data_IF_145045227985
#
_entry.id   IF_145045227985
#
_cell.length_a   1.000
_cell.length_b   1.000
_cell.length_c   1.000
_cell.angle_alpha   90.00
_cell.angle_beta   90.00
_cell.angle_gamma   90.00
#
_symmetry.space_group_name_H-M   'P 1'
#
loop_
_entity.id
_entity.type
_entity.pdbx_description
1 polymer ?
#
# COMPACT_ATOMS: atom_id res chain seq x y z
N UNK A 1 5.34 13.45 -32.21
CA UNK A 1 5.97 13.50 -30.70
C UNK A 1 5.13 12.27 -29.87
N UNK A 2 6.09 11.66 -29.58
CA UNK A 2 6.27 10.45 -28.73
C UNK A 2 6.57 10.93 -26.95
N UNK A 3 5.47 11.32 -26.39
CA UNK A 3 5.58 11.36 -25.10
C UNK A 3 5.17 9.76 -24.29
N UNK A 4 6.32 8.61 -24.44
CA UNK A 4 5.76 7.60 -23.61
C UNK A 4 7.40 6.75 -22.77
N UNK A 5 7.41 7.30 -21.89
CA UNK A 5 8.77 7.05 -21.07
C UNK A 5 8.53 5.95 -20.76
N UNK A 6 9.15 4.49 -21.88
CA UNK A 6 9.57 3.80 -21.40
C UNK A 6 10.48 3.51 -20.19
N UNK A 7 10.19 2.73 -19.52
CA UNK A 7 10.65 1.59 -18.26
C UNK A 7 11.48 2.78 -17.48
N UNK A 8 11.79 3.83 -17.31
CA UNK A 8 12.59 4.48 -16.39
C UNK A 8 13.05 3.54 -15.20
N UNK A 9 11.65 3.25 -14.36
CA UNK A 9 12.13 2.70 -13.19
C UNK A 9 12.34 1.21 -13.19
N UNK A 10 12.01 0.91 -14.40
CA UNK A 10 12.74 -0.80 -14.01
C UNK A 10 14.16 -0.84 -14.52
N UNK A 11 14.92 -0.12 -15.13
CA UNK A 11 15.85 0.86 -15.76
C UNK A 11 16.78 0.66 -14.28
N UNK A 12 16.05 1.98 -13.13
CA UNK A 12 16.69 2.20 -11.99
C UNK A 12 16.80 1.02 -11.18
N UNK A 13 15.85 -0.11 -10.88
CA UNK A 13 15.62 -1.29 -9.98
C UNK A 13 16.77 -2.21 -10.78
N UNK A 14 16.87 -2.27 -11.68
CA UNK A 14 17.90 -3.04 -12.37
C UNK A 14 19.13 -2.67 -12.21
N UNK A 15 19.39 -1.44 -12.00
CA UNK A 15 21.11 -0.86 -11.44
C UNK A 15 21.48 -1.01 -9.88
N UNK A 16 20.35 -1.02 -9.57
CA UNK A 16 20.36 -1.52 -8.37
C UNK A 16 20.13 -2.83 -8.23
N UNK A 17 20.33 -3.88 -8.98
CA UNK A 17 20.43 -5.27 -8.80
C UNK A 17 19.15 -6.08 -8.60
N UNK A 18 18.14 -5.35 -8.79
CA UNK A 18 16.64 -5.55 -8.78
C UNK A 18 15.85 -6.47 -9.53
N UNK A 19 16.04 -7.32 -9.65
CA UNK A 19 14.96 -8.06 -10.80
C UNK A 19 13.61 -8.61 -10.70
N UNK A 20 12.84 -7.48 -11.65
CA UNK A 20 11.40 -7.44 -11.76
C UNK A 20 10.72 -9.15 -12.37
N UNK A 21 10.27 -10.00 -11.28
CA UNK A 21 9.75 -10.93 -11.40
C UNK A 21 8.13 -11.04 -11.73
N UNK A 22 7.56 -9.79 -11.00
CA UNK A 22 6.11 -9.40 -10.81
C UNK A 22 5.72 -8.70 -10.29
N UNK A 23 4.65 -7.74 -11.11
CA UNK A 23 4.06 -6.45 -10.63
C UNK A 23 3.15 -6.47 -9.93
N UNK A 24 3.03 -6.34 -8.22
CA UNK A 24 1.53 -6.76 -7.63
C UNK A 24 0.91 -5.75 -7.65
N UNK A 25 1.22 -4.55 -8.06
CA UNK A 25 0.39 -3.31 -8.13
C UNK A 25 0.68 -2.11 -9.17
N UNK A 26 0.07 -1.76 -10.41
CA UNK A 26 0.20 -1.04 -10.92
C UNK A 26 -0.57 0.28 -11.26
N UNK A 27 0.02 0.92 -10.91
CA UNK A 27 -0.54 2.67 -10.47
C UNK A 27 -1.03 3.19 -12.13
N UNK A 28 -2.40 3.45 -11.92
CA UNK A 28 -3.17 4.33 -13.24
C UNK A 28 -2.26 5.83 -12.98
N UNK A 29 -1.91 5.95 -14.52
CA UNK A 29 -0.95 7.08 -14.86
C UNK A 29 -1.67 7.95 -14.32
N UNK A 30 -0.94 9.32 -14.12
CA UNK A 30 -1.03 10.28 -13.29
C UNK A 30 -2.08 10.14 -12.06
N UNK A 31 -1.72 9.03 -11.44
CA UNK A 31 -2.55 8.50 -10.03
C UNK A 31 -1.50 9.28 -8.77
N UNK A 32 -2.00 9.93 -7.77
CA UNK A 32 -1.15 9.87 -6.38
C UNK A 32 -0.82 8.30 -6.17
N UNK A 33 -1.32 7.69 -6.90
CA UNK A 33 -0.51 6.02 -6.33
C UNK A 33 0.36 5.23 -6.62
N UNK A 34 0.88 4.34 -5.54
CA UNK A 34 2.19 3.92 -5.84
C UNK A 34 2.07 2.57 -6.75
N UNK A 35 3.62 2.27 -7.51
CA UNK A 35 3.31 1.04 -8.29
C UNK A 35 4.51 0.59 -7.04
N UNK A 36 4.00 -1.01 -7.36
CA UNK A 36 4.95 -1.87 -6.39
C UNK A 36 5.34 -3.33 -7.35
N UNK A 37 6.20 -3.72 -7.04
CA UNK A 37 7.32 -4.77 -7.71
C UNK A 37 7.93 -5.81 -7.04
N UNK A 38 7.89 -6.73 -7.50
CA UNK A 38 8.10 -8.04 -6.45
C UNK A 38 9.66 -8.96 -7.46
N UNK A 39 10.67 -9.21 -6.65
CA UNK A 39 11.53 -9.48 -7.09
C UNK A 39 12.30 -10.75 -6.31
N UNK A 40 11.23 -11.99 -6.31
CA UNK A 40 11.04 -13.40 -5.80
C UNK A 40 13.19 -14.10 -6.01
N UNK A 41 13.21 -13.48 -6.78
CA UNK A 41 15.23 -13.98 -6.86
C UNK A 41 15.73 -13.61 -5.99
N UNK A 42 15.45 -12.44 -5.91
CA UNK A 42 16.42 -11.65 -4.74
C UNK A 42 15.58 -11.11 -2.99
N UNK A 43 14.73 -12.47 -3.34
CA UNK A 43 13.50 -12.20 -2.16
C UNK A 43 13.38 -10.50 -1.58
N UNK A 44 13.12 -9.80 -2.80
CA UNK A 44 13.23 -8.35 -2.59
C UNK A 44 11.65 -7.75 -2.97
N UNK A 45 11.22 -6.91 -2.32
CA UNK A 45 10.11 -6.30 -3.23
C UNK A 45 10.71 -4.24 -3.57
N UNK A 46 9.98 -3.66 -4.29
CA UNK A 46 9.80 -2.06 -4.23
C UNK A 46 8.89 -1.11 -4.77
N UNK A 47 8.76 -0.49 -4.24
CA UNK A 47 7.74 0.45 -3.77
C UNK A 47 8.31 1.81 -4.43
N UNK A 48 7.45 2.33 -5.75
CA UNK A 48 7.56 3.62 -6.39
C UNK A 48 6.76 4.55 -6.28
N UNK A 49 7.20 5.36 -5.53
CA UNK A 49 5.66 6.66 -5.18
C UNK A 49 6.05 7.69 -6.49
N UNK A 50 4.85 7.91 -6.86
CA UNK A 50 4.92 9.44 -7.71
C UNK A 50 6.15 10.47 -7.45
N UNK A 51 7.10 11.05 -8.25
CA UNK A 51 7.49 11.94 -8.27
C UNK A 51 9.10 11.69 -7.58
N UNK A 52 8.79 10.36 -6.60
CA UNK A 52 9.81 10.10 -6.27
C UNK A 52 10.82 8.74 -6.28
N UNK A 53 12.10 8.75 -5.99
CA UNK A 53 12.82 7.41 -6.72
C UNK A 53 12.38 6.15 -6.07
N UNK A 54 11.87 4.83 -6.59
CA UNK A 54 11.98 3.35 -6.38
C UNK A 54 12.81 3.12 -4.69
N UNK A 55 11.90 2.95 -4.04
CA UNK A 55 12.98 2.01 -2.51
C UNK A 55 12.77 0.66 -2.64
N UNK A 56 13.56 -0.04 -2.45
CA UNK A 56 13.78 -1.59 -2.32
C UNK A 56 13.92 -1.77 -0.98
N UNK A 57 12.80 -3.38 -0.65
CA UNK A 57 13.23 -3.43 0.75
C UNK A 57 13.44 -5.12 0.46
N UNK A 58 13.85 -5.92 1.56
CA UNK A 58 13.95 -7.22 1.90
C UNK A 58 12.40 -7.20 1.94
N UNK A 59 12.18 -8.83 1.86
CA UNK A 59 11.20 -9.98 2.17
C UNK A 59 10.94 -9.75 4.00
N UNK A 60 12.48 -9.71 4.42
CA UNK A 60 12.75 -9.92 5.83
C UNK A 60 12.16 -8.96 6.29
N UNK A 61 12.13 -7.86 6.04
CA UNK A 61 12.19 -5.96 6.63
C UNK A 61 10.40 -6.29 6.43
N UNK A 62 9.51 -6.76 5.93
CA UNK A 62 7.70 -6.94 6.07
C UNK A 62 7.70 -7.51 7.47
N UNK A 63 7.00 -7.04 8.41
CA UNK A 63 6.65 -7.13 9.82
C UNK A 63 4.90 -7.22 10.14
N UNK A 64 4.19 -6.69 9.25
CA UNK A 64 2.71 -6.84 9.11
C UNK A 64 2.15 -5.71 7.99
N UNK A 65 0.61 -6.73 7.53
CA UNK A 65 0.34 -5.55 6.62
C UNK A 65 -1.21 -5.84 6.88
N UNK A 66 -1.99 -5.03 6.57
CA UNK A 66 -3.30 -4.98 6.72
C UNK A 66 -3.81 -3.67 5.29
N UNK A 67 -4.96 -4.46 5.43
CA UNK A 67 -6.05 -3.36 4.39
C UNK A 67 -6.84 -2.19 5.24
N UNK A 68 -6.62 -1.26 5.34
CA UNK A 68 -7.52 -0.03 5.78
C UNK A 68 -8.46 0.15 4.75
N UNK A 69 -9.47 0.41 5.74
CA UNK A 69 -10.79 1.07 4.83
C UNK A 69 -10.93 2.02 6.08
N UNK A 70 -11.56 3.67 4.93
CA UNK A 70 -12.48 4.59 6.01
C UNK A 70 -13.70 4.71 5.68
N UNK A 71 -14.82 4.54 5.79
CA UNK A 71 -16.24 4.68 5.02
C UNK A 71 -17.18 5.88 6.66
N UNK A 72 -16.13 6.61 7.19
CA UNK A 72 -16.61 8.12 8.28
C UNK A 72 -17.07 8.08 9.21
N UNK A 73 -17.37 6.04 9.26
CA UNK A 73 -17.93 5.84 10.24
C UNK A 73 -16.87 5.34 11.69
N UNK A 74 -15.65 5.56 11.27
CA UNK A 74 -14.88 5.00 12.69
C UNK A 74 -15.06 6.52 13.63
N UNK A 75 -15.20 6.05 14.60
CA UNK A 75 -14.75 7.33 15.84
C UNK A 75 -13.38 7.47 15.15
N UNK A 76 -12.94 9.23 15.36
CA UNK A 76 -11.76 8.64 15.81
C UNK A 76 -10.98 8.33 16.95
N UNK A 77 -10.60 7.38 17.18
CA UNK A 77 -9.74 6.82 17.76
C UNK A 77 -8.97 7.37 18.76
N UNK A 78 -9.65 7.50 19.82
CA UNK A 78 -9.16 7.89 20.92
C UNK A 78 -7.55 6.92 21.45
N UNK A 79 -6.65 7.38 20.82
CA UNK A 79 -6.10 6.22 20.96
C UNK A 79 -5.82 5.86 22.53
N UNK A 80 -5.89 4.61 22.51
CA UNK A 80 -6.63 3.85 23.63
C UNK A 80 -4.80 3.68 23.85
N UNK A 81 -4.53 3.97 25.45
CA UNK A 81 -3.16 4.03 25.58
C UNK A 81 -2.68 2.13 26.21
N UNK A 82 -2.08 1.74 25.40
CA UNK A 82 -1.61 0.15 25.49
C UNK A 82 -2.40 -0.93 24.01
N UNK A 83 -2.32 -0.06 23.14
CA UNK A 83 -3.05 -1.31 21.44
C UNK A 83 -1.83 -1.07 21.33
N UNK A 84 -0.95 -2.19 21.40
CA UNK A 84 0.53 -2.36 20.55
C UNK A 84 0.20 -1.86 18.98
N UNK A 85 0.77 -0.79 18.79
CA UNK A 85 1.19 -0.06 17.58
C UNK A 85 1.09 -0.45 16.29
N UNK A 86 0.15 -0.89 15.80
CA UNK A 86 -0.37 -0.82 14.06
C UNK A 86 -1.88 -0.43 13.63
N UNK A 87 -2.98 -0.45 14.43
CA UNK A 87 -4.07 -0.09 14.06
C UNK A 87 -3.98 1.40 15.00
N UNK A 88 -3.21 2.02 15.45
CA UNK A 88 -3.59 2.90 16.31
C UNK A 88 -2.35 4.36 15.18
N UNK A 89 -1.40 3.61 14.09
CA UNK A 89 -0.88 4.06 13.53
C UNK A 89 -1.13 4.07 12.25
N UNK A 90 -2.52 2.95 11.94
CA UNK A 90 -2.63 3.02 10.81
C UNK A 90 -4.21 4.18 10.76
N UNK A 91 -4.06 5.05 11.60
CA UNK A 91 -5.14 6.30 11.35
C UNK A 91 -4.49 6.65 9.86
N UNK A 92 -5.16 6.84 8.98
CA UNK A 92 -5.40 7.03 8.06
C UNK A 92 -5.19 9.11 7.66
N UNK A 93 -4.20 9.38 6.76
CA UNK A 93 -4.15 10.84 6.70
C UNK A 93 -5.02 11.31 6.18
N UNK A 94 -5.83 10.56 5.10
CA UNK A 94 -6.92 11.30 4.60
C UNK A 94 -8.45 11.03 5.34
N UNK A 95 -8.24 10.68 6.77
CA UNK A 95 -9.25 10.98 7.59
C UNK A 95 -9.20 11.94 8.03
N UNK A 96 -8.15 13.09 8.44
CA UNK A 96 -8.14 14.42 8.41
C UNK A 96 -9.08 14.98 7.67
N UNK A 97 -8.82 14.82 6.29
CA UNK A 97 -9.15 15.89 4.90
C UNK A 97 -11.03 15.40 5.24
N UNK A 98 -11.23 14.42 5.31
CA UNK A 98 -12.61 14.04 5.36
C UNK A 98 -13.72 14.39 6.13
N UNK A 99 -13.87 15.00 7.32
CA UNK A 99 -14.49 14.96 8.68
C UNK A 99 -15.74 16.29 8.43
N UNK A 100 -15.92 16.34 7.05
CA UNK A 100 -17.15 17.43 6.19
C UNK A 100 -17.84 15.93 5.59
N UNK A 101 -17.93 14.93 5.25
CA UNK A 101 -18.25 13.76 4.20
C UNK A 101 -19.60 13.52 5.29
N UNK A 102 -20.95 13.70 5.29
CA UNK A 102 -21.95 13.02 5.46
C UNK A 102 -21.80 11.40 5.86
N UNK A 103 -21.41 10.97 6.99
CA UNK A 103 -21.02 9.40 7.30
C UNK A 103 -22.44 8.29 6.65
N UNK A 104 -22.09 7.90 6.20
CA UNK A 104 -23.07 6.45 5.30
C UNK A 104 -21.97 5.38 5.08
N UNK A 105 -22.42 4.38 5.94
CA UNK A 105 -21.84 3.23 5.54
C UNK A 105 -21.93 2.25 4.69
N UNK A 106 -22.73 2.57 3.51
CA UNK A 106 -22.82 2.17 2.31
C UNK A 106 -21.57 2.87 1.19
N UNK A 107 -20.61 4.04 1.96
CA UNK A 107 -19.57 4.76 1.24
C UNK A 107 -18.19 4.36 1.80
N UNK A 108 -17.55 3.67 0.78
CA UNK A 108 -16.17 3.98 0.89
C UNK A 108 -15.65 5.33 0.59
N UNK A 109 -14.97 6.22 1.21
CA UNK A 109 -14.24 7.29 1.54
C UNK A 109 -12.74 6.95 1.23
N UNK A 110 -11.62 6.02 1.74
CA UNK A 110 -10.96 5.51 1.12
C UNK A 110 -10.48 4.25 1.37
N UNK A 111 -9.53 3.71 0.51
CA UNK A 111 -9.12 2.17 0.88
C UNK A 111 -7.79 2.06 0.64
N UNK A 112 -6.92 1.17 1.79
CA UNK A 112 -5.15 1.23 1.43
C UNK A 112 -4.87 -0.11 1.62
N UNK A 113 -3.33 -0.34 1.28
CA UNK A 113 -2.69 -1.58 2.46
C UNK A 113 -1.47 -0.96 3.35
N UNK A 114 -1.71 -1.10 4.29
CA UNK A 114 -0.63 -0.55 5.30
C UNK A 114 0.13 -1.86 5.57
N UNK A 115 1.57 -1.26 5.39
CA UNK A 115 3.07 -2.30 5.25
C UNK A 115 4.02 -1.94 6.40
N UNK A 116 4.45 -2.65 7.37
CA UNK A 116 5.16 -1.84 8.53
C UNK A 116 6.07 -2.87 8.27
N UNK A 117 7.35 -2.01 8.24
CA UNK A 117 8.52 -2.67 7.42
C UNK A 117 9.69 -2.28 8.43
N UNK A 118 10.94 -3.26 9.00
CA UNK A 118 11.85 -2.58 9.72
C UNK A 118 13.06 -1.86 9.22
N UNK A 119 13.69 -1.60 10.38
CA UNK A 119 14.56 -0.44 10.17
C UNK A 119 14.68 1.05 9.54
N UNK A 120 13.33 1.43 8.89
CA UNK A 120 13.22 2.89 8.76
C UNK A 120 12.41 3.05 10.52
N UNK A 121 12.59 3.39 11.35
CA UNK A 121 11.49 3.89 12.37
C UNK A 121 10.28 3.37 12.38
N UNK A 122 10.43 1.88 12.12
CA UNK A 122 8.77 1.16 11.78
C UNK A 122 7.94 1.94 10.51
N UNK A 123 8.78 2.30 9.71
CA UNK A 123 8.19 2.83 8.68
C UNK A 123 6.92 2.01 7.88
N UNK A 124 5.91 3.33 7.78
CA UNK A 124 4.24 2.42 7.77
C UNK A 124 4.69 2.84 6.39
N UNK A 125 4.76 2.42 4.90
CA UNK A 125 3.94 2.57 3.73
C UNK A 125 2.54 2.27 3.49
N UNK A 126 1.96 3.41 3.40
CA UNK A 126 0.08 3.55 3.19
C UNK A 126 -0.20 3.34 1.12
N UNK A 127 -0.27 2.42 0.79
CA UNK A 127 -0.90 2.51 -0.47
C UNK A 127 -2.08 2.78 -1.13
N UNK A 128 -2.66 4.25 -1.26
CA UNK A 128 -4.15 4.21 -1.40
C UNK A 128 -4.32 3.57 -2.74
N UNK A 129 -5.40 3.06 -2.55
CA UNK A 129 -6.92 2.43 -3.70
C UNK A 129 -7.81 3.43 -3.98
N UNK A 130 -8.57 3.94 -2.75
CA UNK A 130 -9.32 4.81 -3.09
C UNK A 130 -9.03 5.96 -2.51
N UNK A 131 -9.02 7.31 -3.59
CA UNK A 131 -9.06 8.81 -2.81
C UNK A 131 -10.28 9.27 -3.03
N UNK A 132 -11.34 8.57 -3.72
CA UNK A 132 -12.61 9.76 -3.91
C UNK A 132 -13.96 9.24 -3.19
N UNK A 133 -15.03 9.44 -3.36
CA UNK A 133 -16.05 8.94 -2.93
C UNK A 133 -16.47 7.98 -3.43
N UNK A 134 -16.63 6.66 -3.02
CA UNK A 134 -17.11 5.49 -3.92
C UNK A 134 -18.55 4.66 -3.20
N UNK A 135 -19.21 4.16 -3.65
CA UNK A 135 -20.17 2.77 -3.13
C UNK A 135 -19.48 1.53 -3.14
N UNK A 136 -20.09 1.05 -1.81
CA UNK A 136 -19.58 -0.23 -1.69
C UNK A 136 -20.44 -1.46 -2.02
N UNK A 137 -21.56 -0.87 -2.70
CA UNK A 137 -22.40 -1.84 -3.85
C UNK A 137 -21.87 -1.89 -5.38
N UNK A 138 -20.96 -0.69 -5.79
CA UNK A 138 -19.74 -0.54 -6.88
C UNK A 138 -19.23 -1.97 -7.35
N UNK A 139 -19.14 -2.11 -8.60
CA UNK A 139 -18.39 -2.85 -9.19
C UNK A 139 -16.87 -2.65 -8.83
N UNK A 140 -16.40 -1.04 -9.15
CA UNK A 140 -15.22 -0.06 -9.19
C UNK A 140 -14.60 -0.74 -7.66
N UNK A 141 -15.95 -0.26 -6.49
CA UNK A 141 -15.05 -0.69 -5.22
C UNK A 141 -15.23 -1.93 -4.91
N UNK A 142 -15.74 -2.96 -5.25
CA UNK A 142 -15.41 -4.69 -4.86
C UNK A 142 -13.92 -4.94 -5.86
N UNK A 143 -13.58 -4.25 -7.03
CA UNK A 143 -12.36 -4.34 -7.64
C UNK A 143 -11.35 -3.73 -7.29
N UNK A 144 -11.45 -2.56 -6.72
CA UNK A 144 -10.50 -1.96 -5.84
C UNK A 144 -10.05 -2.56 -4.64
N UNK A 145 -11.18 -3.90 -3.61
CA UNK A 145 -11.27 -4.07 -2.44
C UNK A 145 -10.44 -5.30 -3.00
N UNK A 146 -10.65 -5.91 -3.91
CA UNK A 146 -9.91 -7.49 -4.37
C UNK A 146 -8.52 -7.10 -4.61
N UNK A 147 -7.89 -6.29 -5.19
CA UNK A 147 -6.90 -5.82 -5.71
C UNK A 147 -6.09 -5.50 -4.44
N UNK A 148 -6.33 -4.62 -3.45
CA UNK A 148 -5.90 -4.21 -2.31
C UNK A 148 -5.59 -5.73 -1.10
N UNK A 149 -6.91 -6.59 -0.90
CA UNK A 149 -6.38 -7.75 -0.74
C UNK A 149 -5.31 -8.64 -0.75
N UNK A 150 -5.59 -8.84 -2.37
CA UNK A 150 -4.28 -9.63 -3.37
C UNK A 150 -3.19 -8.69 -2.47
N UNK A 151 -2.91 -7.86 -2.76
CA UNK A 151 -1.73 -6.98 -2.51
C UNK A 151 -1.60 -7.01 -0.78
N UNK A 152 -1.73 -6.83 -0.08
CA UNK A 152 -2.33 -7.41 0.96
C UNK A 152 -1.49 -9.09 1.59
N UNK A 153 -2.03 -9.84 1.32
CA UNK A 153 -1.77 -11.50 0.49
C UNK A 153 -0.50 -11.63 0.23
N UNK A 154 -0.11 -11.10 -0.54
CA UNK A 154 1.43 -10.97 -1.49
C UNK A 154 2.70 -10.41 -0.09
N UNK A 155 2.14 -9.36 0.78
CA UNK A 155 3.07 -9.05 1.69
C UNK A 155 3.04 -10.01 2.81
N UNK A 156 1.64 -10.54 3.24
CA UNK A 156 2.06 -11.69 4.06
C UNK A 156 2.35 -12.80 3.91
N UNK A 157 2.70 -12.99 2.48
CA UNK A 157 3.38 -14.23 2.03
C UNK A 157 5.05 -13.33 1.86
N UNK A 158 5.55 -13.14 2.08
CA UNK A 158 6.84 -12.04 2.06
C UNK A 158 7.43 -12.13 3.14
N UNK A 159 6.32 -11.58 4.17
CA UNK A 159 7.22 -11.90 5.56
C UNK A 159 7.48 -13.14 5.90
N UNK A 160 6.41 -14.19 5.72
CA UNK A 160 6.42 -15.61 5.92
C UNK A 160 7.73 -16.18 5.66
N UNK A 161 8.43 -15.66 4.01
CA UNK A 161 9.14 -16.24 3.40
C UNK A 161 10.36 -15.62 3.84
N UNK A 162 10.53 -14.30 4.28
CA UNK A 162 11.62 -13.67 5.35
C UNK A 162 11.70 -13.79 6.74
N UNK A 163 11.09 -14.66 7.85
CA UNK A 163 10.96 -15.40 8.43
C UNK A 163 11.74 -16.99 8.49
N UNK A 164 11.34 -17.47 7.51
CA UNK A 164 11.97 -18.84 6.99
C UNK A 164 13.31 -18.99 6.71
N UNK A 165 13.62 -17.82 6.30
CA UNK A 165 15.28 -17.51 5.71
C UNK A 165 16.38 -17.33 7.07
N UNK A 166 15.55 -16.68 8.24
CA UNK A 166 16.41 -16.34 9.09
C UNK A 166 17.21 -17.58 9.99
#
# INVERSE_FOLDING_TARGET
>A
MALFGKDKTRELLSKEGFEVTSVLYQAMPLSAAPTVYQDEVHLAWAVRMPASEPRIFSYADVLASQVVEDDGTQAPDEAQPGADSFASFVANPMRASRRNAARRAETCFSLGVAVRVRGAEGALLQLPFIASRTSKSSDAYRRIRAEADALHEAFEAMGRHGERGR
#
